data_IF_157858908918
#
_entry.id   IF_157858908918
#
_cell.length_a   1.000
_cell.length_b   1.000
_cell.length_c   1.000
_cell.angle_alpha   90.00
_cell.angle_beta   90.00
_cell.angle_gamma   90.00
#
_symmetry.space_group_name_H-M   'P 1'
#
loop_
_entity.id
_entity.type
_entity.pdbx_description
1 polymer ?
#
# COMPACT_ATOMS: atom_id res chain seq x y z
N UNK A 1 2.05 9.63 0.69
CA UNK A 1 3.43 10.65 0.75
C UNK A 1 3.70 11.42 -0.74
N UNK A 2 4.48 11.97 0.23
CA UNK A 2 5.22 13.35 -1.04
C UNK A 2 6.80 13.81 -1.06
N UNK A 3 7.22 13.26 -1.81
CA UNK A 3 8.91 14.28 -1.99
C UNK A 3 9.10 15.13 -3.07
N UNK A 4 9.02 16.55 -2.14
CA UNK A 4 9.30 17.77 -3.07
C UNK A 4 8.11 18.29 -3.71
N UNK A 5 6.92 18.16 -2.67
CA UNK A 5 5.72 18.43 -2.95
C UNK A 5 5.07 17.18 -4.19
N UNK A 6 5.55 16.56 -4.85
CA UNK A 6 5.24 15.42 -5.64
C UNK A 6 4.62 13.98 -4.82
N UNK A 7 3.42 13.53 -4.84
CA UNK A 7 2.66 12.29 -4.68
C UNK A 7 3.99 11.17 -4.99
N UNK A 8 5.03 10.27 -4.31
CA UNK A 8 5.39 8.95 -4.79
C UNK A 8 4.88 8.02 -4.17
N UNK A 9 4.00 7.96 -3.15
CA UNK A 9 3.64 6.69 -2.52
C UNK A 9 1.78 6.52 -1.97
N UNK A 10 1.12 5.81 -2.23
CA UNK A 10 -0.11 5.91 -1.63
C UNK A 10 -0.16 4.78 -0.63
N UNK A 11 -0.58 5.17 0.44
CA UNK A 11 -0.85 4.63 1.80
C UNK A 11 -2.16 4.19 2.06
N UNK A 12 -2.55 2.92 2.28
CA UNK A 12 -3.84 2.51 3.16
C UNK A 12 -3.90 2.29 3.89
N UNK A 13 -4.41 2.44 5.68
CA UNK A 13 -4.35 1.90 6.33
C UNK A 13 -5.43 0.93 7.27
N UNK A 14 -6.06 -0.45 7.20
CA UNK A 14 -7.08 -1.48 7.25
C UNK A 14 -6.94 -1.89 8.42
N UNK A 15 -7.62 -2.63 9.38
CA UNK A 15 -7.46 -3.76 10.17
C UNK A 15 -7.02 -4.58 10.10
N UNK A 16 -8.19 -5.14 8.92
CA UNK A 16 -8.59 -6.98 9.07
C UNK A 16 -8.89 -7.42 7.57
N UNK A 17 -8.98 -5.96 6.42
CA UNK A 17 -8.93 -6.62 5.41
C UNK A 17 -7.39 -6.93 4.47
N UNK A 18 -7.63 -7.81 4.00
CA UNK A 18 -6.48 -8.80 3.42
C UNK A 18 -6.49 -8.41 2.42
N UNK A 19 -7.60 -8.23 1.45
CA UNK A 19 -7.17 -7.91 -0.18
C UNK A 19 -7.06 -6.40 -0.34
N UNK A 20 -6.73 -5.36 -0.92
CA UNK A 20 -6.53 -4.11 -1.45
C UNK A 20 -8.49 -3.40 -1.78
N UNK A 21 -8.25 -2.09 -1.20
CA UNK A 21 -9.72 -1.59 -1.25
C UNK A 21 -9.79 -1.44 -2.77
N UNK A 22 -11.24 -1.26 -3.14
CA UNK A 22 -11.29 -0.81 -4.59
C UNK A 22 -11.08 0.86 -5.00
N UNK A 23 -11.17 1.36 -3.93
CA UNK A 23 -10.46 3.27 -3.89
C UNK A 23 -9.22 3.19 -4.31
N UNK A 24 -8.37 2.00 -3.26
CA UNK A 24 -6.45 2.10 -3.22
C UNK A 24 -6.00 1.47 -4.47
N UNK A 25 -7.04 0.36 -5.27
CA UNK A 25 -6.75 -0.08 -6.96
C UNK A 25 -7.09 0.92 -7.42
N UNK A 26 -8.47 1.54 -7.79
CA UNK A 26 -8.61 3.14 -8.45
C UNK A 26 -7.65 4.24 -8.58
N UNK A 27 -7.30 4.53 -7.14
CA UNK A 27 -6.30 5.31 -7.26
C UNK A 27 -4.99 4.95 -7.95
N UNK A 28 -4.60 3.76 -7.54
CA UNK A 28 -3.10 3.11 -7.98
C UNK A 28 -2.86 3.15 -9.70
N UNK A 29 -4.53 2.93 -10.21
CA UNK A 29 -4.08 2.85 -11.58
C UNK A 29 -4.08 4.03 -12.46
N UNK A 30 -4.88 5.02 -11.41
CA UNK A 30 -4.93 6.38 -12.20
C UNK A 30 -3.69 7.27 -11.84
N UNK A 31 -3.13 7.08 -11.07
CA UNK A 31 -2.21 8.17 -10.45
C UNK A 31 -0.41 7.05 -10.88
N UNK A 32 -0.37 6.30 -11.39
CA UNK A 32 0.16 5.19 -12.07
C UNK A 32 1.72 5.15 -10.51
N UNK A 33 1.13 5.58 -9.10
CA UNK A 33 2.12 5.39 -8.30
C UNK A 33 2.17 3.96 -7.43
N UNK A 34 3.46 3.78 -6.68
CA UNK A 34 3.27 2.69 -5.85
C UNK A 34 2.53 2.68 -4.87
N UNK A 35 1.78 1.38 -4.57
CA UNK A 35 0.83 1.64 -3.40
C UNK A 35 1.16 0.77 -1.92
N UNK A 36 0.91 0.69 -0.98
CA UNK A 36 0.49 -0.33 -0.10
C UNK A 36 -0.62 -0.07 0.97
N UNK A 37 -0.72 -1.13 1.37
CA UNK A 37 -1.71 -1.35 2.05
C UNK A 37 -1.25 -1.94 3.64
N UNK A 38 -1.23 -0.90 4.67
CA UNK A 38 -0.56 -1.80 6.22
C UNK A 38 -1.75 -2.17 6.73
N UNK A 39 -2.05 -3.42 7.28
CA UNK A 39 -2.67 -4.06 7.96
C UNK A 39 -2.14 -4.09 9.79
N UNK A 40 -3.13 -4.69 10.54
CA UNK A 40 -2.44 -4.91 11.38
C UNK A 40 -2.23 -5.73 12.17
N UNK A 41 -2.40 -7.35 11.28
CA UNK A 41 -1.87 -8.66 11.69
C UNK A 41 -1.40 -9.23 10.52
N UNK A 42 -0.10 -9.96 10.42
CA UNK A 42 0.54 -10.87 9.46
C UNK A 42 1.52 -11.18 10.17
N UNK A 43 2.26 -12.53 9.24
CA UNK A 43 3.86 -12.40 9.61
C UNK A 43 4.57 -12.07 8.20
N UNK A 44 4.24 -11.74 7.18
CA UNK A 44 4.73 -11.31 5.90
C UNK A 44 4.22 -10.29 5.23
N UNK A 45 4.86 -9.49 4.09
CA UNK A 45 4.15 -8.94 2.75
C UNK A 45 3.42 -9.87 1.89
N UNK A 46 2.71 -9.17 1.08
CA UNK A 46 2.13 -9.76 0.06
C UNK A 46 2.12 -9.36 -1.02
N UNK A 47 2.64 -9.90 -2.20
CA UNK A 47 1.97 -8.55 -3.64
C UNK A 47 1.16 -9.04 -4.07
N UNK A 48 -0.20 -8.20 -4.69
CA UNK A 48 -1.39 -8.33 -5.10
C UNK A 48 -1.18 -7.15 -6.39
N UNK A 49 -1.78 -8.17 -7.53
CA UNK A 49 -1.73 -7.90 -8.76
C UNK A 49 -2.96 -6.37 -8.91
N UNK A 50 -2.99 -5.42 -9.30
CA UNK A 50 -3.75 -4.62 -10.23
C UNK A 50 -3.26 -4.07 -11.55
N UNK A 51 -3.77 -4.82 -12.19
CA UNK A 51 -3.41 -4.26 -13.74
C UNK A 51 -2.14 -4.98 -14.02
N UNK A 52 -1.03 -4.21 -14.48
CA UNK A 52 0.36 -3.72 -15.20
C UNK A 52 0.93 -3.94 -13.45
N UNK A 53 0.31 -3.01 -12.18
CA UNK A 53 1.06 -2.64 -10.95
C UNK A 53 0.69 -3.77 -10.18
N UNK A 54 1.26 -3.47 -9.40
CA UNK A 54 1.25 -4.43 -7.99
C UNK A 54 1.26 -3.48 -6.75
N UNK A 55 0.26 -4.22 -5.77
CA UNK A 55 0.11 -3.38 -4.50
C UNK A 55 0.92 -4.15 -3.36
N UNK A 56 1.35 -4.02 -2.36
CA UNK A 56 2.08 -4.91 -1.48
C UNK A 56 1.16 -4.49 -0.27
N UNK A 57 0.73 -5.40 0.33
CA UNK A 57 -0.10 -5.84 1.56
C UNK A 57 0.89 -5.93 2.78
N UNK A 58 1.32 -4.97 3.79
CA UNK A 58 2.17 -5.57 4.93
C UNK A 58 1.88 -5.40 5.73
N UNK A 59 2.16 -6.17 7.28
CA UNK A 59 1.91 -5.87 8.55
C UNK A 59 2.39 -4.44 8.87
N UNK A 60 1.75 -3.53 9.46
CA UNK A 60 1.86 -2.36 9.63
C UNK A 60 3.34 -1.92 10.44
N UNK A 61 3.55 -2.98 11.80
CA UNK A 61 5.00 -2.90 12.48
C UNK A 61 6.16 -2.99 11.80
N UNK A 62 6.09 -4.19 10.75
CA UNK A 62 7.35 -4.39 9.53
C UNK A 62 7.57 -3.22 8.95
N UNK A 63 6.69 -2.22 8.76
CA UNK A 63 6.65 -1.21 7.74
C UNK A 63 7.09 0.02 8.63
N UNK A 64 6.42 0.30 9.94
CA UNK A 64 6.90 0.93 10.63
C UNK A 64 8.84 1.24 11.49
N UNK A 65 8.85 -0.35 11.26
CA UNK A 65 10.25 -0.83 11.57
C UNK A 65 11.86 0.00 10.28
N UNK A 66 10.88 0.36 9.85
CA UNK A 66 12.12 0.47 8.30
C UNK A 66 11.56 2.17 7.88
N UNK A 67 11.13 3.39 8.72
CA UNK A 67 10.73 4.55 8.49
C UNK A 67 11.58 5.32 8.20
N UNK A 68 11.95 5.82 7.79
CA UNK A 68 13.45 6.99 7.66
C UNK A 68 12.87 8.23 8.86
#
# INVERSE_FOLDING_TARGET
>A
MTRNHEPFLLVEAILTEREPSAPLRKFQQTLRLPALQLIEAGDRYRLISNGDQQIMVAPAWLWLAGLP
#
